data_IF_473904211156
#
_entry.id   IF_473904211156
#
_cell.length_a   1.000
_cell.length_b   1.000
_cell.length_c   1.000
_cell.angle_alpha   90.00
_cell.angle_beta   90.00
_cell.angle_gamma   90.00
#
_symmetry.space_group_name_H-M   'P 1'
#
loop_
_entity.id
_entity.type
_entity.pdbx_description
1 polymer ?
#
# COMPACT_ATOMS: atom_id res chain seq x y z
N UNK A 1 48.64 -15.90 -50.60
CA UNK A 1 48.81 -16.19 -49.19
C UNK A 1 48.29 -15.14 -48.38
N UNK A 2 47.39 -15.08 -48.28
CA UNK A 2 46.63 -15.10 -46.91
C UNK A 2 46.85 -14.12 -45.94
N UNK A 3 46.08 -13.32 -45.08
CA UNK A 3 44.66 -13.59 -44.71
C UNK A 3 44.02 -11.94 -44.04
N UNK A 4 42.69 -12.16 -43.67
CA UNK A 4 41.98 -11.07 -43.39
C UNK A 4 42.70 -10.94 -41.58
N UNK A 5 42.06 -9.77 -41.30
CA UNK A 5 41.15 -8.60 -40.52
C UNK A 5 40.95 -7.35 -39.99
N UNK A 6 39.64 -7.48 -39.77
CA UNK A 6 38.83 -7.61 -39.39
C UNK A 6 38.69 -7.17 -38.04
N UNK A 7 37.75 -5.94 -38.13
CA UNK A 7 37.31 -4.75 -36.88
C UNK A 7 37.00 -5.77 -35.36
N UNK A 8 37.64 -4.51 -34.49
CA UNK A 8 37.29 -4.82 -33.18
C UNK A 8 36.98 -3.27 -32.59
N UNK A 9 35.23 -2.94 -32.79
CA UNK A 9 34.59 -2.57 -31.92
C UNK A 9 33.68 -3.16 -30.74
N UNK A 10 34.39 -4.05 -29.96
CA UNK A 10 33.50 -5.05 -29.30
C UNK A 10 32.55 -3.77 -28.21
N UNK A 11 31.57 -4.31 -27.61
CA UNK A 11 30.48 -3.63 -27.80
C UNK A 11 30.36 -3.48 -26.33
N UNK A 12 30.44 -2.00 -25.20
CA UNK A 12 29.74 -1.60 -23.98
C UNK A 12 28.46 -1.83 -24.27
N UNK A 13 27.61 -2.02 -24.59
CA UNK A 13 26.36 -1.51 -24.79
C UNK A 13 25.66 -3.11 -24.40
N UNK A 14 26.52 -4.36 -24.47
CA UNK A 14 25.50 -5.56 -24.15
C UNK A 14 25.56 -5.61 -22.79
N UNK A 15 26.45 -5.00 -21.63
CA UNK A 15 26.16 -5.02 -20.15
C UNK A 15 24.92 -4.70 -19.81
N UNK A 16 24.39 -3.37 -20.31
CA UNK A 16 23.14 -2.58 -19.49
C UNK A 16 21.85 -3.57 -20.12
N UNK A 17 21.76 -4.51 -21.13
CA UNK A 17 20.82 -5.05 -21.25
C UNK A 17 20.98 -6.55 -20.73
N UNK A 18 21.79 -6.88 -20.09
CA UNK A 18 22.00 -8.31 -19.11
C UNK A 18 21.16 -8.17 -17.96
N UNK A 19 20.23 -6.97 -17.16
CA UNK A 19 19.30 -6.39 -16.24
C UNK A 19 17.80 -6.27 -16.33
N UNK A 20 17.60 -6.66 -18.21
CA UNK A 20 16.18 -6.78 -18.52
C UNK A 20 15.81 -7.97 -18.26
N UNK A 21 15.64 -8.39 -17.16
CA UNK A 21 15.06 -9.49 -16.59
C UNK A 21 13.52 -9.67 -17.36
N UNK A 22 13.94 -10.28 -18.68
CA UNK A 22 12.61 -10.82 -18.90
C UNK A 22 12.03 -11.63 -17.93
N UNK A 23 10.32 -11.34 -17.54
CA UNK A 23 9.42 -12.21 -16.34
C UNK A 23 9.31 -13.31 -17.62
N UNK A 24 9.37 -13.89 -17.96
CA UNK A 24 9.08 -15.14 -18.60
C UNK A 24 8.08 -15.98 -18.27
N UNK A 25 8.06 -15.92 -16.67
CA UNK A 25 6.77 -16.38 -16.05
C UNK A 25 5.77 -16.25 -16.34
N UNK A 26 4.57 -16.77 -16.36
CA UNK A 26 2.81 -16.55 -16.57
C UNK A 26 3.05 -16.19 -14.99
N UNK A 27 3.14 -15.97 -14.22
CA UNK A 27 3.03 -15.45 -12.99
C UNK A 27 3.84 -14.13 -12.40
N UNK A 28 3.16 -13.03 -11.51
CA UNK A 28 3.68 -12.27 -11.30
C UNK A 28 3.85 -12.37 -9.50
N UNK A 29 5.03 -12.31 -8.82
CA UNK A 29 5.55 -12.87 -7.89
C UNK A 29 5.43 -11.38 -7.52
N UNK A 30 4.40 -10.49 -6.25
CA UNK A 30 4.86 -9.59 -5.70
C UNK A 30 4.79 -9.62 -4.05
N UNK A 31 5.63 -8.89 -3.69
CA UNK A 31 6.61 -8.79 -2.05
C UNK A 31 5.30 -9.32 -0.91
N UNK A 32 5.35 -9.70 0.28
CA UNK A 32 4.26 -10.00 1.34
C UNK A 32 4.25 -8.70 1.88
N UNK A 33 5.39 -7.79 1.97
CA UNK A 33 5.51 -6.63 2.75
C UNK A 33 5.15 -5.76 2.21
N UNK A 34 3.70 -4.62 2.15
CA UNK A 34 3.47 -3.51 1.78
C UNK A 34 4.60 -2.39 2.50
N UNK A 35 4.89 -1.35 1.52
CA UNK A 35 5.11 -0.37 2.25
C UNK A 35 4.56 1.01 2.29
N UNK A 36 5.09 1.75 3.44
CA UNK A 36 4.41 3.21 3.88
C UNK A 36 6.14 4.45 3.73
N UNK A 37 5.85 5.21 2.14
CA UNK A 37 6.87 5.83 2.31
C UNK A 37 6.58 7.11 3.57
N UNK A 38 7.88 7.51 4.14
CA UNK A 38 7.79 8.95 5.42
C UNK A 38 6.89 8.40 6.12
N UNK A 39 6.77 7.10 7.15
CA UNK A 39 6.54 6.79 8.33
C UNK A 39 8.02 7.16 9.08
N UNK A 40 7.81 8.59 9.50
CA UNK A 40 8.73 8.74 10.37
C UNK A 40 8.88 8.14 11.23
N UNK A 41 9.57 8.72 12.38
CA UNK A 41 9.73 7.93 13.54
C UNK A 41 8.46 8.22 14.06
N UNK A 42 7.98 7.32 14.81
CA UNK A 42 6.45 7.24 15.20
C UNK A 42 6.40 8.16 16.33
N UNK A 43 5.66 9.67 15.49
CA UNK A 43 4.98 10.51 17.26
C UNK A 43 4.75 9.81 17.74
N UNK A 44 5.57 10.30 19.14
CA UNK A 44 5.54 9.36 20.81
C UNK A 44 3.73 9.65 20.82
N UNK A 45 2.82 8.59 20.68
CA UNK A 45 1.63 9.02 20.61
C UNK A 45 1.46 9.19 22.28
N UNK A 46 0.75 10.24 22.16
CA UNK A 46 0.27 10.53 23.86
C UNK A 46 -0.33 9.39 24.57
N UNK A 47 0.11 8.88 25.97
CA UNK A 47 -0.51 8.29 26.96
C UNK A 47 -1.94 8.19 26.78
N UNK A 48 -2.74 6.90 26.49
CA UNK A 48 -4.03 7.12 26.51
C UNK A 48 -4.48 5.40 25.69
N UNK A 49 -6.17 5.61 25.34
CA UNK A 49 -6.42 4.65 25.23
C UNK A 49 -5.75 3.93 23.62
N UNK A 50 -5.50 2.68 23.44
CA UNK A 50 -5.13 2.08 22.13
C UNK A 50 -6.25 2.22 21.28
N UNK A 51 -6.29 2.04 19.81
CA UNK A 51 -7.23 1.31 19.03
C UNK A 51 -6.47 0.51 18.84
N UNK A 52 -7.41 -0.93 18.72
CA UNK A 52 -7.33 -2.02 18.30
C UNK A 52 -7.53 -2.65 17.50
N UNK A 53 -6.24 -2.87 16.01
CA UNK A 53 -6.09 -2.75 14.75
C UNK A 53 -5.99 -4.35 14.39
N UNK A 54 -7.31 -5.41 14.11
CA UNK A 54 -7.21 -6.82 13.87
C UNK A 54 -6.68 -6.84 12.58
N UNK A 55 -6.06 -8.09 12.05
CA UNK A 55 -6.38 -8.81 11.08
C UNK A 55 -7.65 -8.45 9.71
N UNK A 56 -7.30 -7.90 8.69
CA UNK A 56 -8.23 -7.95 7.28
C UNK A 56 -8.58 -9.27 6.85
N UNK A 57 -10.01 -9.93 6.59
CA UNK A 57 -9.40 -10.68 5.83
C UNK A 57 -9.55 -10.99 4.20
N UNK A 58 -9.24 -11.88 3.43
CA UNK A 58 -8.89 -11.51 2.03
C UNK A 58 -10.10 -12.39 1.25
N UNK A 59 -11.00 -11.83 0.59
CA UNK A 59 -12.33 -12.14 0.26
C UNK A 59 -11.94 -12.50 -1.54
N UNK A 60 -10.66 -12.00 -1.76
CA UNK A 60 -10.70 -12.27 -3.25
C UNK A 60 -10.93 -13.45 -3.41
N UNK A 61 -10.67 -14.07 -4.63
CA UNK A 61 -10.55 -15.45 -5.45
C UNK A 61 -9.11 -15.84 -4.78
N UNK A 62 -8.61 -16.59 -3.99
CA UNK A 62 -7.15 -17.16 -3.72
C UNK A 62 -6.20 -17.04 -4.56
N UNK A 63 -4.67 -16.53 -4.26
CA UNK A 63 -4.05 -15.31 -5.08
C UNK A 63 -3.73 -15.81 -6.36
N UNK A 64 -4.76 -15.59 -7.30
CA UNK A 64 -4.52 -15.80 -8.96
C UNK A 64 -5.39 -14.70 -9.50
N UNK A 65 -5.61 -13.60 -9.23
CA UNK A 65 -6.31 -12.70 -9.79
C UNK A 65 -5.03 -11.94 -10.71
N UNK A 66 -5.92 -10.96 -11.32
CA UNK A 66 -5.44 -10.82 -12.90
C UNK A 66 -4.85 -9.50 -12.99
N UNK A 67 -3.05 -9.41 -13.26
CA UNK A 67 -2.43 -9.09 -13.38
C UNK A 67 -2.17 -9.10 -15.24
N UNK A 68 -3.10 -8.10 -15.96
CA UNK A 68 -3.17 -7.72 -17.46
C UNK A 68 -1.87 -7.08 -18.02
N UNK A 69 -0.61 -7.86 -18.65
CA UNK A 69 0.24 -7.19 -19.12
C UNK A 69 0.47 -7.75 -20.52
N UNK A 70 0.49 -6.53 -21.74
CA UNK A 70 0.84 -6.66 -22.84
C UNK A 70 -0.43 -7.97 -24.19
N UNK A 71 -1.54 -7.80 -23.50
CA UNK A 71 -2.65 -8.93 -24.39
C UNK A 71 -2.99 -10.21 -23.05
N UNK A 72 -2.25 -10.01 -22.22
CA UNK A 72 -2.48 -11.82 -21.17
C UNK A 72 -2.82 -10.99 -19.89
N UNK A 73 -3.81 -11.93 -19.42
CA UNK A 73 -3.96 -12.25 -18.04
C UNK A 73 -3.47 -13.10 -17.38
N UNK A 74 -2.28 -12.44 -16.77
CA UNK A 74 -1.44 -13.58 -16.18
C UNK A 74 -1.82 -13.27 -13.99
N UNK A 75 -1.94 -14.52 -13.49
CA UNK A 75 -2.09 -14.43 -12.14
C UNK A 75 -0.83 -13.83 -11.35
N UNK A 76 -1.13 -13.42 -10.27
CA UNK A 76 -1.22 -12.30 -9.20
C UNK A 76 -0.62 -13.29 -8.31
N UNK A 77 0.61 -13.63 -7.94
CA UNK A 77 1.00 -14.20 -6.44
C UNK A 77 1.85 -13.56 -5.38
N UNK A 78 0.64 -13.61 -4.39
CA UNK A 78 1.15 -12.83 -2.73
C UNK A 78 2.04 -13.42 -2.25
N UNK A 79 3.19 -12.90 -1.68
CA UNK A 79 4.11 -14.15 -1.01
C UNK A 79 3.52 -13.90 0.56
N UNK A 80 2.31 -13.03 1.19
CA UNK A 80 1.96 -13.22 2.42
C UNK A 80 0.42 -12.77 2.13
N UNK A 81 -0.20 -12.87 3.40
CA UNK A 81 -1.52 -12.30 3.30
C UNK A 81 -1.97 -10.85 3.07
N UNK A 82 -2.69 -10.43 2.13
CA UNK A 82 -2.62 -9.41 1.79
C UNK A 82 -3.56 -8.51 3.22
N UNK A 83 -4.53 -9.15 3.38
CA UNK A 83 -5.20 -8.64 4.70
C UNK A 83 -4.46 -8.12 5.67
N UNK A 84 -3.84 -9.15 6.50
CA UNK A 84 -2.55 -9.06 7.28
C UNK A 84 -1.56 -7.01 6.31
N UNK A 85 -1.45 -7.33 5.46
CA UNK A 85 -0.76 -6.30 5.00
C UNK A 85 -1.02 -5.23 4.90
N UNK A 86 -2.57 -5.17 4.46
CA UNK A 86 -3.36 -4.03 4.93
C UNK A 86 -3.45 -3.28 5.91
N UNK A 87 -3.59 -4.17 7.06
CA UNK A 87 -3.98 -3.70 8.69
C UNK A 87 -2.68 -3.40 9.29
N UNK A 88 -1.52 -3.54 8.78
CA UNK A 88 -0.23 -2.99 9.14
C UNK A 88 -0.19 -1.34 8.81
N UNK A 89 -0.60 -1.58 7.02
CA UNK A 89 -0.33 -0.03 6.64
C UNK A 89 -1.90 1.04 7.39
N UNK A 90 -2.64 0.30 8.15
CA UNK A 90 -3.69 1.34 8.20
C UNK A 90 -3.42 1.86 9.99
N UNK A 91 -2.43 0.79 10.18
CA UNK A 91 -1.82 1.17 12.00
C UNK A 91 -0.43 2.35 11.71
N UNK A 92 -0.02 1.94 10.93
CA UNK A 92 1.25 2.93 10.25
C UNK A 92 0.33 4.49 10.24
N UNK A 93 -0.22 4.66 9.55
CA UNK A 93 -1.09 5.64 9.05
C UNK A 93 -2.17 6.31 10.39
N UNK A 94 -2.18 5.55 11.88
CA UNK A 94 -3.01 5.87 12.61
C UNK A 94 -1.23 6.43 13.71
N UNK A 95 -0.78 5.73 13.38
CA UNK A 95 0.66 6.19 14.15
C UNK A 95 1.28 7.48 13.73
N UNK A 96 1.18 8.25 12.22
CA UNK A 96 1.06 9.12 11.10
C UNK A 96 0.50 10.59 12.06
N UNK A 97 -1.09 9.95 12.34
CA UNK A 97 -1.36 11.17 13.11
C UNK A 97 -1.90 11.18 14.41
N UNK A 98 -0.51 10.46 15.57
CA UNK A 98 -0.28 10.82 16.00
C UNK A 98 -1.72 9.86 17.29
N UNK A 99 -1.73 8.52 16.34
CA UNK A 99 -3.05 7.81 17.18
C UNK A 99 -2.42 6.75 17.89
N UNK A 100 -2.67 6.03 18.86
CA UNK A 100 -1.74 4.74 19.35
C UNK A 100 -2.66 3.68 19.08
N UNK A 101 -2.56 2.73 18.30
CA UNK A 101 -2.50 1.64 17.46
C UNK A 101 -1.76 0.52 17.85
N UNK A 102 -2.81 -0.57 18.27
CA UNK A 102 -2.16 -1.97 18.62
C UNK A 102 -2.57 -2.90 17.88
N UNK A 103 -1.46 -3.92 17.28
CA UNK A 103 -2.10 -4.78 16.26
C UNK A 103 -2.37 -6.11 16.81
N UNK A 104 -3.57 -6.59 16.53
CA UNK A 104 -3.80 -7.62 17.49
C UNK A 104 -4.41 -9.14 15.82
N UNK A 105 -3.01 -9.64 16.13
CA UNK A 105 -3.31 -11.00 14.94
C UNK A 105 -4.16 -12.15 15.21
N UNK A 106 -4.56 -12.50 14.15
CA UNK A 106 -5.72 -13.02 13.63
C UNK A 106 -7.11 -13.27 14.97
N UNK A 107 -7.11 -14.57 15.19
CA UNK A 107 -8.30 -14.69 16.63
C UNK A 107 -7.74 -13.81 17.99
N UNK A 108 -6.97 -13.59 18.03
CA UNK A 108 -6.03 -12.88 19.18
C UNK A 108 -7.45 -12.15 19.92
N UNK A 109 -7.63 -12.08 21.50
CA UNK A 109 -8.55 -10.86 22.06
C UNK A 109 -7.99 -10.03 21.91
N UNK A 110 -9.12 -8.91 21.84
CA UNK A 110 -9.05 -7.24 22.00
C UNK A 110 -8.41 -7.30 23.05
N UNK A 111 -7.20 -6.42 23.50
CA UNK A 111 -6.70 -5.79 24.60
C UNK A 111 -8.15 -4.60 25.68
N UNK A 112 -8.47 -5.18 27.00
CA UNK A 112 -9.36 -4.65 27.29
C UNK A 112 -9.05 -3.20 27.40
N UNK A 113 -7.83 -2.42 26.79
CA UNK A 113 -7.87 -1.35 27.36
C UNK A 113 -8.32 -0.07 26.07
N UNK A 114 -8.51 -0.78 24.98
CA UNK A 114 -8.68 -0.44 23.67
C UNK A 114 -10.06 0.04 24.19
N UNK A 115 -10.20 1.82 23.47
CA UNK A 115 -10.88 2.50 23.00
C UNK A 115 -11.95 2.06 21.47
N UNK A 116 -11.33 1.74 21.03
CA UNK A 116 -11.58 1.44 19.81
C UNK A 116 -11.34 -0.14 19.44
N UNK A 117 -12.24 -1.00 17.97
CA UNK A 117 -11.57 -2.02 17.04
C UNK A 117 -11.67 -1.25 15.91
N UNK A 118 -10.86 -2.21 14.79
CA UNK A 118 -11.19 -1.67 13.40
C UNK A 118 -10.75 -3.48 13.28
N UNK A 119 -11.49 -3.44 12.40
CA UNK A 119 -11.10 -5.10 10.99
C UNK A 119 -11.47 -4.71 9.69
N UNK A 120 -11.19 -5.36 8.87
CA UNK A 120 -11.72 -5.53 7.54
C UNK A 120 -11.80 -6.42 6.53
N UNK A 121 -11.95 -6.17 5.19
CA UNK A 121 -12.04 -7.28 4.32
C UNK A 121 -11.58 -6.86 3.10
N UNK A 122 -10.55 -7.43 2.58
CA UNK A 122 -10.05 -7.16 1.34
C UNK A 122 -10.50 -7.58 0.64
N UNK A 123 -10.89 -6.67 -0.69
CA UNK A 123 -12.27 -7.48 -1.46
C UNK A 123 -11.57 -7.63 -2.89
N UNK A 124 -10.59 -6.64 -3.53
CA UNK A 124 -9.60 -6.34 -4.34
C UNK A 124 -8.47 -6.27 -4.35
N UNK A 125 -7.80 -6.71 -5.38
CA UNK A 125 -6.21 -5.97 -5.56
C UNK A 125 -5.89 -6.60 -6.91
N UNK A 126 -6.07 -5.52 -7.90
CA UNK A 126 -5.98 -5.41 -9.05
C UNK A 126 -4.55 -4.59 -9.59
N UNK A 127 -3.73 -4.86 -10.30
CA UNK A 127 -2.98 -4.60 -11.51
C UNK A 127 -3.11 -4.68 -12.97
N UNK A 128 -2.74 -3.08 -13.35
CA UNK A 128 -2.90 -3.49 -15.05
C UNK A 128 -2.26 -2.81 -15.86
N UNK A 129 -1.46 -3.08 -16.61
CA UNK A 129 -0.50 -2.40 -17.55
C UNK A 129 -0.99 -2.24 -19.19
N UNK A 130 -0.56 -1.15 -19.28
CA UNK A 130 -0.96 -1.18 -20.59
C UNK A 130 -0.04 -0.28 -21.74
N UNK A 131 0.56 -0.99 -23.05
CA UNK A 131 1.22 -0.39 -23.72
C UNK A 131 0.47 1.23 -24.71
N UNK A 132 1.03 2.57 -24.61
CA UNK A 132 0.61 3.22 -25.09
C UNK A 132 1.77 3.70 -26.68
N UNK A 133 0.89 4.88 -26.99
CA UNK A 133 2.02 5.43 -28.33
C UNK A 133 2.46 3.93 -29.25
N UNK A 134 2.44 4.66 -30.56
CA UNK A 134 3.31 4.00 -31.58
C UNK A 134 4.60 4.41 -32.28
N UNK A 135 4.94 5.14 -32.16
CA UNK A 135 6.25 5.61 -32.34
C UNK A 135 7.41 5.97 -31.13
N UNK A 136 6.87 6.29 -30.07
CA UNK A 136 7.37 6.15 -28.82
C UNK A 136 6.23 5.60 -27.58
N UNK A 137 7.38 4.36 -27.60
CA UNK A 137 6.43 3.34 -26.93
C UNK A 137 6.49 3.99 -25.44
N UNK A 138 5.00 3.57 -24.29
CA UNK A 138 4.97 4.39 -23.35
C UNK A 138 4.38 2.99 -22.47
N UNK A 139 4.54 2.69 -21.08
CA UNK A 139 3.52 1.54 -20.60
C UNK A 139 3.10 2.48 -19.53
N UNK A 140 1.52 2.39 -18.98
CA UNK A 140 0.80 2.76 -18.05
C UNK A 140 0.81 1.28 -17.17
N UNK A 141 1.13 1.62 -15.96
CA UNK A 141 1.30 0.66 -15.24
C UNK A 141 0.15 1.54 -13.57
N UNK A 142 -1.51 0.67 -14.01
CA UNK A 142 -2.10 1.16 -12.95
C UNK A 142 -2.65 0.08 -11.85
N UNK A 143 -2.78 0.52 -10.72
CA UNK A 143 -3.13 -0.42 -9.43
C UNK A 143 -4.43 0.01 -8.75
N UNK A 144 -5.38 -1.20 -8.74
CA UNK A 144 -6.40 -0.74 -7.72
C UNK A 144 -6.62 -1.75 -6.45
N UNK A 145 -6.68 -1.31 -5.48
CA UNK A 145 -7.16 -1.92 -4.13
C UNK A 145 -8.63 -1.26 -3.76
N UNK A 146 -9.32 -2.08 -3.83
CA UNK A 146 -10.82 -2.12 -2.47
C UNK A 146 -11.00 -2.81 -1.54
N UNK A 147 -11.55 -2.28 -0.77
CA UNK A 147 -11.36 -3.12 1.14
C UNK A 147 -12.88 -2.67 1.60
N UNK A 148 -12.85 -2.80 2.58
CA UNK A 148 -14.31 -2.51 3.50
C UNK A 148 -13.57 -2.90 5.09
N UNK A 149 -13.95 -1.41 5.42
CA UNK A 149 -13.36 -1.04 7.14
C UNK A 149 -14.65 -1.57 7.55
N UNK A 150 -14.33 -1.73 8.54
CA UNK A 150 -15.28 -2.13 10.23
C UNK A 150 -14.67 -1.48 11.20
N UNK A 151 -15.83 -0.76 11.97
CA UNK A 151 -15.07 -0.05 13.16
C UNK A 151 -16.19 -0.63 14.33
N UNK A 152 -15.45 -0.66 15.87
CA UNK A 152 -16.49 0.44 16.49
C UNK A 152 -15.95 0.58 17.92
N UNK A 153 -16.76 1.01 18.99
CA UNK A 153 -16.24 2.52 19.54
C UNK A 153 -16.20 3.31 19.05
N UNK A 154 -16.19 4.22 20.15
CA UNK A 154 -15.91 5.83 20.14
C UNK A 154 -17.64 6.43 19.90
N UNK A 155 -18.08 7.26 18.51
CA UNK A 155 -19.43 7.16 18.79
C UNK A 155 -19.52 7.01 17.70
N UNK A 156 -19.18 5.98 17.06
CA UNK A 156 -19.80 5.05 15.71
C UNK A 156 -20.70 4.57 15.85
N UNK A 157 -21.81 4.62 14.62
CA UNK A 157 -22.93 4.11 15.00
C UNK A 157 -22.74 2.70 15.02
N UNK A 158 -23.62 1.46 15.84
CA UNK A 158 -23.57 0.18 15.84
C UNK A 158 -23.36 -0.88 14.52
N UNK A 159 -22.37 -1.36 14.26
CA UNK A 159 -22.31 -2.20 12.88
C UNK A 159 -21.77 -0.70 11.97
N UNK A 160 -21.18 -0.03 12.03
CA UNK A 160 -20.33 1.07 11.23
C UNK A 160 -19.47 -0.28 10.17
N UNK A 161 -19.54 0.65 9.13
CA UNK A 161 -18.87 0.24 7.88
C UNK A 161 -18.24 1.03 6.50
N UNK A 162 -17.73 0.90 6.30
CA UNK A 162 -17.30 2.21 5.37
C UNK A 162 -16.78 1.03 3.92
N UNK A 163 -16.47 1.45 2.97
CA UNK A 163 -15.79 0.50 1.27
C UNK A 163 -14.99 2.11 1.18
N UNK A 164 -14.07 1.32 1.15
CA UNK A 164 -12.80 1.94 0.96
C UNK A 164 -11.87 1.68 -0.91
N UNK A 165 -11.39 2.55 -1.62
CA UNK A 165 -10.96 1.96 -2.99
C UNK A 165 -10.16 3.22 -3.58
N UNK A 166 -9.07 3.04 -3.88
CA UNK A 166 -8.22 3.78 -4.70
C UNK A 166 -7.71 3.18 -6.10
N UNK A 167 -7.45 3.88 -6.84
CA UNK A 167 -6.67 3.43 -8.25
C UNK A 167 -5.64 4.55 -8.25
N UNK A 168 -4.44 4.00 -8.30
CA UNK A 168 -2.88 4.43 -8.93
C UNK A 168 -2.76 4.43 -9.88
N UNK A 169 -1.93 4.97 -10.80
CA UNK A 169 -1.52 5.07 -11.89
C UNK A 169 -0.22 5.41 -12.32
N UNK A 170 0.74 5.61 -13.20
CA UNK A 170 1.84 6.24 -13.80
C UNK A 170 2.16 5.61 -15.11
N UNK A 171 3.31 6.30 -15.63
CA UNK A 171 3.95 5.88 -16.55
C UNK A 171 5.30 5.70 -17.15
N UNK A 172 5.99 4.37 -17.38
CA UNK A 172 7.14 4.28 -17.57
C UNK A 172 7.41 4.27 -18.90
N UNK A 173 9.18 5.06 -19.53
CA UNK A 173 9.59 5.27 -20.44
C UNK A 173 9.40 4.20 -21.83
N UNK A 174 9.60 2.52 -21.11
CA UNK A 174 9.79 1.00 -22.08
C UNK A 174 9.20 0.33 -21.82
N UNK A 175 9.43 -0.31 -20.76
CA UNK A 175 8.90 -1.54 -20.15
C UNK A 175 8.15 -1.70 -18.51
N UNK A 176 7.48 -2.46 -18.26
CA UNK A 176 7.23 -2.87 -17.02
C UNK A 176 8.36 -3.43 -16.24
N UNK A 177 8.55 -2.75 -15.06
CA UNK A 177 9.43 -3.37 -13.69
C UNK A 177 8.72 -4.03 -12.87
N UNK A 178 9.21 -4.83 -11.99
CA UNK A 178 8.63 -5.40 -10.72
C UNK A 178 8.94 -4.41 -9.60
N UNK A 179 9.91 -3.47 -9.84
CA UNK A 179 9.70 -2.07 -9.00
C UNK A 179 8.61 -1.31 -9.34
N UNK A 180 8.61 -1.30 -10.41
CA UNK A 180 7.18 0.00 -11.11
C UNK A 180 5.79 -0.99 -10.68
N UNK A 181 5.86 -1.63 -10.48
CA UNK A 181 4.54 -2.19 -10.36
C UNK A 181 4.23 -2.25 -8.30
N UNK A 182 5.50 -2.53 -8.22
CA UNK A 182 5.33 -2.16 -6.86
C UNK A 182 4.97 -0.93 -5.88
N UNK A 183 5.63 0.10 -6.57
CA UNK A 183 5.30 1.41 -6.71
C UNK A 183 3.74 1.59 -6.90
N UNK A 184 3.23 1.05 -7.76
CA UNK A 184 1.72 1.51 -7.88
C UNK A 184 0.78 0.59 -6.78
N UNK A 185 1.24 -0.72 -6.80
CA UNK A 185 0.64 -1.63 -5.34
C UNK A 185 0.73 -0.90 -4.18
N UNK A 186 1.98 -0.26 -3.95
CA UNK A 186 1.96 0.71 -2.48
C UNK A 186 1.46 1.91 -2.73
N UNK A 187 1.58 2.49 -3.87
CA UNK A 187 1.08 4.19 -3.75
C UNK A 187 -0.77 3.59 -3.54
N UNK A 188 -1.44 2.29 -4.48
CA UNK A 188 -2.92 2.50 -4.22
C UNK A 188 -2.80 1.83 -2.34
N UNK A 189 -2.42 1.18 -2.10
CA UNK A 189 -2.62 0.63 -0.65
C UNK A 189 -2.34 1.79 0.05
N UNK A 190 -1.46 2.85 0.25
CA UNK A 190 -0.97 3.59 1.12
C UNK A 190 -2.80 5.00 1.05
N UNK A 191 -2.83 5.18 -0.05
CA UNK A 191 -4.07 6.03 -0.17
C UNK A 191 -5.63 5.39 0.49
N UNK A 192 -5.35 3.91 -0.08
CA UNK A 192 -6.70 3.16 1.29
C UNK A 192 -6.58 3.25 2.70
N UNK A 193 -5.42 3.04 3.22
CA UNK A 193 -4.95 3.19 4.34
C UNK A 193 -5.14 5.00 4.80
N UNK A 194 -4.44 5.84 4.25
CA UNK A 194 -5.21 7.14 4.64
C UNK A 194 -6.74 7.09 4.53
N UNK A 195 -6.90 6.66 3.27
CA UNK A 195 -8.75 6.92 3.60
C UNK A 195 -9.59 6.51 4.66
N UNK A 196 -8.83 5.01 5.32
CA UNK A 196 -9.58 4.14 5.89
C UNK A 196 -9.02 5.19 7.10
N UNK A 197 -7.86 5.81 7.59
CA UNK A 197 -8.07 6.80 9.09
C UNK A 197 -9.17 8.09 8.54
N UNK A 198 -9.31 8.60 7.95
CA UNK A 198 -9.88 9.65 7.48
C UNK A 198 -11.53 9.06 7.76
N UNK A 199 -11.67 8.38 7.04
CA UNK A 199 -13.19 7.40 7.59
C UNK A 199 -13.41 7.11 9.31
N UNK A 200 -12.60 7.03 9.54
CA UNK A 200 -12.46 6.29 11.34
C UNK A 200 -12.84 7.81 12.33
N UNK A 201 -11.83 8.73 11.56
CA UNK A 201 -12.52 10.16 12.23
C UNK A 201 -13.42 10.76 11.74
N UNK A 202 -14.41 10.22 10.47
CA UNK A 202 -15.31 11.09 10.23
C UNK A 202 -16.88 10.24 10.83
N UNK A 203 -16.55 8.82 11.05
CA UNK A 203 -17.31 8.14 11.77
C UNK A 203 -17.17 8.43 13.16
N UNK A 204 -16.19 8.96 13.82
CA UNK A 204 -15.95 9.78 15.44
C UNK A 204 -15.67 8.27 15.82
N UNK A 205 -15.01 7.07 15.46
CA UNK A 205 -14.42 5.82 15.65
C UNK A 205 -13.36 6.96 16.58
N UNK A 206 -12.16 7.48 16.18
CA UNK A 206 -11.21 8.26 16.50
C UNK A 206 -11.20 9.86 16.61
N UNK A 207 -10.72 10.18 17.63
CA UNK A 207 -11.02 11.62 17.93
C UNK A 207 -9.10 12.15 17.61
N UNK A 208 -9.60 13.36 16.95
CA UNK A 208 -8.28 14.09 16.43
C UNK A 208 -7.56 14.42 17.84
N UNK A 209 -6.36 14.21 17.66
CA UNK A 209 -5.46 14.67 18.43
C UNK A 209 -5.35 16.04 19.04
N UNK A 210 -5.65 16.70 20.31
CA UNK A 210 -5.84 18.06 20.44
C UNK A 210 -4.55 18.57 20.19
N UNK A 211 -4.20 19.83 19.20
CA UNK A 211 -2.95 20.75 19.32
C UNK A 211 -2.43 20.58 20.16
N UNK A 212 -1.25 20.56 20.89
CA UNK A 212 -0.93 21.01 22.06
C UNK A 212 -1.53 22.14 22.66
N UNK A 213 -1.88 22.45 23.75
CA UNK A 213 -1.77 24.24 24.38
C UNK A 213 -1.15 24.73 24.05
N UNK A 214 -1.15 26.04 23.36
CA UNK A 214 0.05 27.19 23.25
C UNK A 214 0.39 27.80 24.11
N UNK A 215 1.46 26.95 25.02
CA UNK A 215 2.01 28.18 26.18
C UNK A 215 1.50 29.56 26.59
N UNK A 216 0.83 29.93 27.91
CA UNK A 216 0.51 31.08 27.62
C UNK A 216 1.77 32.19 27.41
N UNK A 217 1.31 32.74 26.55
CA UNK A 217 2.81 33.67 25.96
C UNK A 217 2.67 34.86 27.76
N UNK A 218 3.48 34.05 27.80
CA UNK A 218 4.59 35.01 28.91
C UNK A 218 4.21 36.84 28.56
N UNK A 219 3.65 37.36 29.60
CA UNK A 219 3.21 38.62 29.41
C UNK A 219 4.64 39.61 29.34
N UNK A 220 4.63 40.14 27.31
CA UNK A 220 5.44 40.94 27.46
C UNK A 220 5.85 42.11 28.68
N UNK A 221 6.84 42.45 29.61
CA UNK A 221 7.13 43.56 30.23
C UNK A 221 7.06 44.76 29.46
N UNK A 222 6.08 45.69 29.21
CA UNK A 222 6.76 47.13 29.12
C UNK A 222 5.25 47.92 28.79
#
# INVERSE_FOLDING_TARGET
MTKRSGFLLVPVAALLLAGSGCVTGKVLYLPGELYRPGAGAPVQAPEGPAVAVLDFSYSGSPPYEIGRDFDYARSIVWKSDPGKALADLVADALAEVGIRSVRVPGEADVPPGAAAKVWGRVDEFRVTTKKTGSLRLSVEVAASVSATLFASGGSAPPGWSSSLGSDYWYTEPLFVTSEAIRAAVNGAANAVAGEAVSRLFAAGVIARPEPPLAAPREGSPR
#
